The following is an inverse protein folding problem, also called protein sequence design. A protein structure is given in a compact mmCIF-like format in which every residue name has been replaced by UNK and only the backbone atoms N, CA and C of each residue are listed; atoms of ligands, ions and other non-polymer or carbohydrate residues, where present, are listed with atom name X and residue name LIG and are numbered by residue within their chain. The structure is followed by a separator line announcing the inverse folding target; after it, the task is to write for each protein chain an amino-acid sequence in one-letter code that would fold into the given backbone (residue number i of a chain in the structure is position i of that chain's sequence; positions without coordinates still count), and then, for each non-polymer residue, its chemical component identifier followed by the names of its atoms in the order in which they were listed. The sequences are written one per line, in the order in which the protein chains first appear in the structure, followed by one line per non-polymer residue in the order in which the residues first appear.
data_IF_218831758786
#
_entry.id   IF_218831758786
#
_cell.length_a   1.000
_cell.length_b   1.000
_cell.length_c   1.000
_cell.angle_alpha   90.00
_cell.angle_beta   90.00
_cell.angle_gamma   90.00
#
_symmetry.space_group_name_H-M   'P 1'
#
loop_
_entity.id
_entity.type
_entity.pdbx_description
1 polymer ?
#
# COMPACT_ATOMS: atom_id res chain seq x y z
N UNK A 1 -0.69 -15.40 -12.77
CA UNK A 1 -2.17 -15.34 -12.64
C UNK A 1 -2.60 -14.47 -11.88
N UNK A 2 -3.42 -13.76 -12.65
CA UNK A 2 -3.68 -12.64 -12.32
C UNK A 2 -4.85 -12.58 -11.19
N UNK A 3 -5.35 -12.29 -10.23
CA UNK A 3 -6.43 -12.22 -9.35
C UNK A 3 -7.42 -11.59 -10.23
N UNK A 4 -9.18 -12.08 -10.04
CA UNK A 4 -10.22 -11.64 -10.64
C UNK A 4 -11.21 -11.62 -9.22
N UNK A 5 -12.07 -10.59 -9.40
CA UNK A 5 -13.06 -10.71 -8.90
C UNK A 5 -13.95 -11.94 -9.16
N UNK A 6 -15.25 -11.87 -8.71
CA UNK A 6 -16.11 -12.95 -8.81
C UNK A 6 -16.82 -12.44 -9.88
N UNK A 7 -16.99 -13.43 -11.32
CA UNK A 7 -18.33 -12.89 -12.33
C UNK A 7 -19.65 -12.23 -12.08
N UNK A 8 -20.15 -12.57 -10.86
CA UNK A 8 -20.83 -11.93 -10.10
C UNK A 8 -20.98 -11.44 -9.42
N UNK A 9 -20.30 -10.75 -8.86
CA UNK A 9 -19.96 -9.65 -8.08
C UNK A 9 -18.88 -8.92 -7.61
N UNK A 10 -18.66 -7.75 -8.48
CA UNK A 10 -17.14 -6.77 -8.36
C UNK A 10 -17.69 -5.98 -6.41
N UNK A 11 -16.71 -6.44 -5.82
CA UNK A 11 -16.79 -5.55 -4.83
C UNK A 11 -16.48 -3.92 -4.94
N UNK A 12 -17.43 -3.47 -4.18
CA UNK A 12 -17.19 -1.80 -4.35
C UNK A 12 -15.59 -1.28 -3.85
N UNK A 13 -15.10 -1.52 -2.71
CA UNK A 13 -14.07 -1.27 -2.73
C UNK A 13 -12.99 -3.11 -1.95
N UNK A 14 -12.07 -2.86 -1.66
CA UNK A 14 -10.83 -3.81 -1.09
C UNK A 14 -10.57 -3.57 -0.17
N UNK A 15 -10.73 -4.09 1.61
CA UNK A 15 -9.76 -3.86 2.53
C UNK A 15 -8.56 -4.43 2.59
N UNK A 16 -7.28 -3.86 2.40
CA UNK A 16 -6.02 -4.18 3.00
C UNK A 16 -6.01 -3.65 4.02
N UNK A 17 -5.85 -4.91 5.00
CA UNK A 17 -5.75 -4.91 6.54
C UNK A 17 -4.06 -5.06 6.81
N UNK A 18 -3.35 -4.30 5.74
CA UNK A 18 -1.76 -4.41 6.31
C UNK A 18 -0.87 -5.93 5.84
N UNK A 19 0.59 -4.89 6.22
CA UNK A 19 1.49 -6.54 5.62
C UNK A 19 1.47 -6.23 4.03
N UNK A 20 1.18 -5.11 3.58
CA UNK A 20 1.13 -5.23 1.99
C UNK A 20 2.00 -5.53 0.91
N UNK A 21 3.48 -5.05 1.84
CA UNK A 21 4.40 -5.63 1.13
C UNK A 21 6.11 -6.24 1.95
N UNK A 22 5.28 -7.47 1.84
CA UNK A 22 6.54 -8.28 2.26
C UNK A 22 7.59 -8.14 1.70
N UNK A 23 8.99 -8.52 2.82
CA UNK A 23 9.54 -8.81 3.81
C UNK A 23 9.57 -7.27 4.69
N UNK A 24 10.12 -6.28 3.99
CA UNK A 24 10.50 -4.79 4.85
C UNK A 24 9.60 -3.68 4.09
N UNK A 25 8.12 -3.74 3.65
CA UNK A 25 7.84 -2.69 3.24
C UNK A 25 8.66 -2.20 1.95
N UNK A 26 8.10 -0.74 1.80
CA UNK A 26 9.10 -0.14 1.07
C UNK A 26 10.11 0.14 1.73
N UNK A 27 11.61 -0.15 0.73
CA UNK A 27 12.91 0.23 1.78
C UNK A 27 13.16 1.75 1.56
N UNK A 28 13.42 1.91 0.07
CA UNK A 28 13.72 3.60 0.08
C UNK A 28 13.09 4.01 -1.25
N UNK A 29 12.41 5.47 -1.67
CA UNK A 29 11.34 5.54 -2.71
C UNK A 29 11.66 5.25 -4.39
N UNK A 30 13.17 4.82 -4.24
CA UNK A 30 13.50 4.55 -6.19
C UNK A 30 12.94 3.17 -6.31
N UNK A 31 12.78 2.54 -5.24
CA UNK A 31 12.21 1.24 -5.17
C UNK A 31 10.39 1.16 -5.52
N UNK A 32 9.87 1.82 -5.22
CA UNK A 32 8.39 2.29 -4.48
C UNK A 32 7.36 1.45 -5.84
N UNK A 33 7.80 1.98 -6.89
CA UNK A 33 6.87 1.93 -7.47
C UNK A 33 6.93 0.27 -8.28
N UNK A 34 8.20 0.44 -8.32
CA UNK A 34 8.67 -1.45 -8.85
C UNK A 34 8.32 -2.59 -7.71
N UNK A 35 7.99 -2.07 -7.05
CA UNK A 35 7.10 -3.31 -5.34
C UNK A 35 5.81 -3.16 -5.89
N UNK A 36 5.21 -2.01 -5.91
CA UNK A 36 3.39 -1.66 -6.50
C UNK A 36 3.35 -2.81 -7.73
N UNK A 37 4.25 -2.37 -8.62
CA UNK A 37 3.96 -3.34 -9.67
C UNK A 37 3.91 -4.51 -9.87
N UNK A 38 5.01 -5.07 -9.22
CA UNK A 38 5.19 -6.37 -8.67
C UNK A 38 4.39 -7.11 -8.13
N UNK A 39 3.84 -6.47 -6.71
CA UNK A 39 2.92 -7.25 -6.14
C UNK A 39 1.87 -6.99 -5.40
N UNK A 40 1.39 -5.79 -6.02
CA UNK A 40 -0.57 -5.02 -5.80
C UNK A 40 -0.64 -4.96 -7.65
N UNK A 41 0.00 -4.41 -8.37
CA UNK A 41 -0.69 -4.03 -9.95
C UNK A 41 -0.73 -5.20 -10.66
N UNK A 42 0.07 -5.76 -11.08
CA UNK A 42 0.43 -7.24 -12.13
C UNK A 42 -0.51 -8.29 -10.96
N UNK A 43 -0.80 -8.57 -9.74
CA UNK A 43 -1.44 -9.59 -9.41
C UNK A 43 -2.52 -9.33 -9.56
N UNK A 44 -3.09 -7.46 -9.49
CA UNK A 44 -4.93 -7.41 -9.44
C UNK A 44 -5.05 -6.85 -10.20
N UNK A 45 -4.52 -7.31 -11.51
CA UNK A 45 -4.85 -6.94 -12.76
C UNK A 45 -6.07 -7.43 -14.05
N UNK A 46 -7.05 -8.35 -12.94
CA UNK A 46 -8.30 -8.85 -13.67
C UNK A 46 -9.32 -7.38 -14.11
N UNK A 47 -9.86 -7.66 -15.32
CA UNK A 47 -11.11 -6.55 -15.97
C UNK A 47 -11.86 -6.32 -15.07
N UNK A 48 -12.11 -7.12 -14.32
CA UNK A 48 -13.63 -6.88 -13.22
C UNK A 48 -13.02 -6.47 -11.63
N UNK A 49 -11.12 -6.07 -11.39
CA UNK A 49 -10.99 -5.77 -10.39
C UNK A 49 -10.15 -4.77 -10.34
N UNK A 50 -9.26 -4.42 -11.55
CA UNK A 50 -8.69 -3.43 -11.79
C UNK A 50 -8.95 -2.28 -11.32
N UNK A 51 -9.59 -1.95 -11.64
CA UNK A 51 -10.60 -0.28 -11.36
C UNK A 51 -10.98 -0.14 -9.97
N UNK A 52 -11.07 -1.53 -9.31
CA UNK A 52 -11.82 -1.31 -7.69
C UNK A 52 -10.72 -0.63 -6.22
N UNK A 53 -11.25 0.41 -5.91
CA UNK A 53 -10.56 0.93 -4.81
C UNK A 53 -10.19 -0.22 -3.63
N UNK A 54 -8.89 0.37 -3.36
CA UNK A 54 -7.99 -0.43 -2.19
C UNK A 54 -7.90 0.47 -1.25
N UNK A 55 -8.46 0.13 -0.12
CA UNK A 55 -8.61 0.71 0.90
C UNK A 55 -7.40 0.36 1.89
N UNK A 56 -6.40 0.81 2.05
CA UNK A 56 -5.05 0.33 2.89
C UNK A 56 -4.81 0.70 3.85
N UNK A 57 -4.28 0.22 5.32
CA UNK A 57 -3.49 0.22 6.71
C UNK A 57 -2.48 -0.21 6.02
N UNK A 58 -0.76 -0.12 7.15
CA UNK A 58 0.10 -0.72 7.37
C UNK A 58 -0.19 -1.85 8.40
N UNK A 59 0.79 -2.48 7.95
CA UNK A 59 0.85 -4.02 8.81
C UNK A 59 2.50 -3.70 9.84
N UNK A 60 3.09 -5.10 10.48
CA UNK A 60 4.24 -4.94 10.97
C UNK A 60 5.42 -4.96 9.67
N UNK A 61 5.21 -5.84 8.59
CA UNK A 61 5.88 -5.86 7.24
C UNK A 61 6.35 -4.69 6.83
N UNK A 62 5.09 -3.46 6.82
CA UNK A 62 5.25 -2.38 6.04
C UNK A 62 6.15 -1.15 7.33
N UNK A 63 6.16 -1.23 7.98
CA UNK A 63 7.10 -0.11 9.10
C UNK A 63 8.19 -0.64 9.06
N UNK A 64 8.65 -2.35 8.67
CA UNK A 64 10.11 -2.56 8.48
C UNK A 64 10.40 -4.24 8.88
N UNK A 65 9.74 -4.87 9.37
CA UNK A 65 9.32 -6.65 9.40
C UNK A 65 10.74 -6.71 9.72
N UNK A 66 11.31 -7.50 9.09
CA UNK A 66 12.19 -8.41 9.57
C UNK A 66 13.74 -7.99 9.38
N UNK A 67 13.71 -6.22 9.04
CA UNK A 67 14.95 -5.33 8.89
C UNK A 67 14.80 -4.03 9.29
N UNK A 68 15.67 -3.19 8.92
CA UNK A 68 15.67 -1.96 10.16
C UNK A 68 14.37 -0.72 8.94
N UNK A 69 14.02 0.21 9.93
CA UNK A 69 13.26 1.39 9.51
C UNK A 69 13.80 2.59 8.86
N UNK A 70 15.07 2.82 8.74
CA UNK A 70 16.12 3.85 8.28
C UNK A 70 16.68 3.10 7.29
N UNK A 71 17.12 3.93 5.87
CA UNK A 71 17.55 4.02 4.78
C UNK A 71 18.56 5.01 4.45
N UNK A 72 19.73 4.45 4.11
CA UNK A 72 20.79 4.92 3.16
C UNK A 72 20.98 4.66 1.88
N UNK A 73 20.86 5.81 0.97
CA UNK A 73 20.37 5.68 -0.81
C UNK A 73 19.26 4.14 -1.04
N UNK A 74 19.90 3.04 -0.85
CA UNK A 74 19.52 1.60 -1.62
C UNK A 74 19.42 0.63 -0.28
N UNK A 75 20.02 0.93 1.02
CA UNK A 75 20.13 0.17 1.90
C UNK A 75 19.32 0.28 3.18
N UNK A 76 18.71 -0.25 3.56
CA UNK A 76 18.07 -0.25 4.97
C UNK A 76 19.50 -0.70 5.97
N UNK A 77 19.55 0.46 6.96
CA UNK A 77 20.48 0.37 7.91
C UNK A 77 19.91 0.85 9.21
N UNK A 78 20.87 0.46 10.16
CA UNK A 78 20.28 0.77 11.76
C UNK A 78 20.32 2.65 12.10
N UNK A 79 18.92 3.26 12.08
CA UNK A 79 18.89 4.44 12.54
C UNK A 79 19.94 4.66 13.93
N UNK A 80 20.18 6.03 13.50
CA UNK A 80 21.70 6.58 14.85
C UNK A 80 21.16 7.63 15.84
N UNK A 81 19.60 7.69 15.73
CA UNK A 81 19.24 8.72 16.84
C UNK A 81 17.43 8.51 16.61
N UNK A 82 16.61 8.83 17.93
CA UNK A 82 15.36 9.10 17.49
C UNK A 82 14.86 9.93 16.51
N UNK A 83 15.08 11.27 16.16
CA UNK A 83 15.21 11.91 14.62
C UNK A 83 15.27 11.18 13.51
N UNK A 84 15.67 9.93 13.48
CA UNK A 84 16.09 9.63 12.21
C UNK A 84 14.86 8.18 12.13
N UNK A 85 14.66 7.54 13.90
CA UNK A 85 13.77 6.21 13.56
C UNK A 85 12.42 7.17 13.31
N UNK A 86 11.89 8.43 13.87
CA UNK A 86 10.90 9.02 13.31
C UNK A 86 10.56 9.75 12.15
N UNK A 87 12.00 9.76 11.25
CA UNK A 87 11.87 10.07 9.65
C UNK A 87 11.66 8.94 9.17
N UNK A 88 12.05 7.84 9.06
CA UNK A 88 12.31 6.43 8.72
C UNK A 88 10.52 5.96 9.01
N UNK A 89 10.31 6.62 10.00
CA UNK A 89 8.55 5.35 10.17
C UNK A 89 7.79 6.57 9.17
N UNK A 90 7.86 7.86 9.18
CA UNK A 90 7.21 8.85 8.24
C UNK A 90 7.34 8.17 6.74
N UNK A 91 8.84 8.07 6.33
CA UNK A 91 8.97 7.97 5.32
C UNK A 91 7.97 5.96 4.61
N UNK A 92 8.15 5.36 5.29
CA UNK A 92 7.46 4.30 4.91
C UNK A 92 5.79 4.60 4.50
N UNK A 93 5.45 5.43 6.01
CA UNK A 93 4.52 5.50 5.92
C UNK A 93 3.80 6.13 4.29
N UNK A 94 4.68 7.35 3.79
CA UNK A 94 4.94 8.44 2.78
C UNK A 94 5.01 7.42 1.10
N UNK A 95 5.70 6.25 1.66
CA UNK A 95 6.38 5.78 0.16
C UNK A 95 4.59 4.87 0.02
N UNK A 96 3.95 4.46 0.66
CA UNK A 96 2.42 3.78 0.39
C UNK A 96 1.74 4.87 0.55
N UNK A 97 1.03 5.95 1.21
CA UNK A 97 0.19 7.11 1.27
C UNK A 97 0.57 8.05 -0.28
N UNK A 98 1.41 8.10 -1.11
CA UNK A 98 1.58 8.96 -1.80
C UNK A 98 1.76 8.45 -3.19
N UNK A 99 1.85 6.39 -3.22
CA UNK A 99 1.74 5.78 -4.34
C UNK A 99 0.37 6.09 -5.47
N UNK A 100 0.25 6.40 -6.71
CA UNK A 100 -0.62 6.70 -7.50
C UNK A 100 -0.55 5.26 -8.31
N UNK A 101 -1.90 4.94 -7.91
CA UNK A 101 -1.88 3.79 -8.92
C UNK A 101 -2.21 3.88 -10.41
N UNK A 102 -1.56 3.46 -11.10
CA UNK A 102 -1.99 3.99 -12.58
C UNK A 102 -3.51 3.06 -12.83
N UNK A 103 -4.20 2.27 -12.18
CA UNK A 103 -5.42 2.14 -12.48
C UNK A 103 -6.31 2.87 -11.73
N UNK A 104 -6.88 3.63 -12.32
CA UNK A 104 -7.91 5.26 -11.52
C UNK A 104 -7.22 5.91 -9.94
N UNK A 105 -6.01 5.39 -9.66
CA UNK A 105 -5.57 6.03 -8.55
C UNK A 105 -6.42 4.57 -7.25
N UNK A 106 -6.70 3.37 -7.65
CA UNK A 106 -7.36 2.78 -6.75
C UNK A 106 -6.44 2.56 -5.49
N UNK A 107 -5.51 3.12 -5.00
CA UNK A 107 -4.97 2.61 -3.81
C UNK A 107 -4.59 3.86 -3.01
N UNK A 108 -5.71 3.48 -1.63
CA UNK A 108 -6.41 5.00 -1.05
C UNK A 108 -5.58 4.41 0.50
N UNK A 109 -4.84 5.46 0.74
CA UNK A 109 -4.25 5.36 1.91
C UNK A 109 -4.30 6.80 2.66
N UNK A 110 -4.84 7.38 2.80
CA UNK A 110 -4.43 8.75 3.22
C UNK A 110 -4.07 9.63 4.33
N UNK A 111 -3.39 8.35 5.32
CA UNK A 111 -2.57 8.32 6.57
C UNK A 111 -2.64 7.47 7.29
N UNK A 112 -1.82 7.49 8.30
CA UNK A 112 -2.10 6.63 9.54
C UNK A 112 -3.15 6.40 10.11
N UNK A 113 -4.02 7.03 10.14
CA UNK A 113 -5.60 7.24 11.02
C UNK A 113 -6.24 7.81 9.57
N UNK A 114 -7.41 7.49 9.15
CA UNK A 114 -8.39 8.27 8.80
C UNK A 114 -9.29 7.50 8.20
N UNK A 115 -10.35 7.79 7.58
CA UNK A 115 -11.87 7.47 7.08
C UNK A 115 -11.54 7.38 6.01
N UNK A 116 -12.35 6.16 5.46
CA UNK A 116 -13.26 5.66 4.08
C UNK A 116 -14.03 5.90 3.80
N UNK A 117 -15.24 6.27 2.92
CA UNK A 117 -16.17 5.96 3.32
C UNK A 117 -16.38 5.42 1.64
N UNK A 118 -17.15 4.13 1.32
CA UNK A 118 -17.97 3.89 0.05
C UNK A 118 -19.43 4.41 0.39
N UNK A 119 -19.31 4.74 -1.04
CA UNK A 119 -20.90 4.68 -1.10
C UNK A 119 -21.05 3.93 -2.56
N UNK A 120 -22.82 3.93 -2.57
CA UNK A 120 -23.41 2.97 -3.48
C UNK A 120 -25.25 3.65 -3.80
N UNK A 121 -24.94 4.99 -4.76
CA UNK A 121 -26.37 5.42 -4.68
C UNK A 121 -27.64 4.22 -5.31
N UNK A 122 -27.22 3.09 -5.48
CA UNK A 122 -28.06 1.96 -5.61
C UNK A 122 -28.76 1.69 -3.92
N UNK A 123 -27.59 1.96 -3.27
CA UNK A 123 -28.60 1.54 -1.44
C UNK A 123 -28.57 2.78 -0.97
N UNK A 124 -28.27 3.93 -1.44
CA UNK A 124 -28.19 4.62 -0.42
C UNK A 124 -27.68 5.11 0.30
N UNK A 125 -26.34 4.19 0.88
CA UNK A 125 -25.14 4.33 1.62
C UNK A 125 -24.02 5.03 1.32
#
# INVERSE_FOLDING_TARGET
MNMEAGASMVPKAVLAHGDNFYWNGINYLGERDSRFAASFEAKYDGDNIKNVPWVAVMGNHDYGGSDYICSSGDKLVPCNNMAELYQGLENKLKWQSEYTSPNDNRWAMDGRFYVHRVKDPATGV
#
